data_IF_806684828220
#
_entry.id   IF_806684828220
#
_cell.length_a   1.000
_cell.length_b   1.000
_cell.length_c   1.000
_cell.angle_alpha   90.00
_cell.angle_beta   90.00
_cell.angle_gamma   90.00
#
_symmetry.space_group_name_H-M   'P 1'
#
loop_
_entity.id
_entity.type
_entity.pdbx_description
1 polymer ?
#
# COMPACT_ATOMS: atom_id res chain seq x y z
N UNK A 1 -2.38 -17.98 15.26
CA UNK A 1 -0.27 -17.91 14.88
C UNK A 1 -0.71 -16.90 13.84
N UNK A 2 -0.10 -15.83 13.62
CA UNK A 2 0.28 -14.92 12.89
C UNK A 2 0.96 -15.17 11.69
N UNK A 3 0.44 -15.76 10.22
CA UNK A 3 1.20 -15.76 9.26
C UNK A 3 2.01 -14.92 9.26
N UNK A 4 3.51 -15.49 9.40
CA UNK A 4 4.68 -14.47 9.30
C UNK A 4 4.68 -13.69 7.53
N UNK A 5 5.20 -12.68 7.73
CA UNK A 5 5.26 -11.76 6.48
C UNK A 5 5.96 -12.52 5.29
N UNK A 6 6.92 -13.63 6.05
CA UNK A 6 7.78 -14.89 4.81
C UNK A 6 6.73 -15.37 4.48
N UNK A 7 5.35 -16.04 4.98
CA UNK A 7 4.73 -16.72 4.99
C UNK A 7 3.70 -16.41 3.50
N UNK A 8 3.70 -15.26 4.17
CA UNK A 8 2.47 -14.28 2.84
C UNK A 8 3.42 -13.94 1.40
N UNK A 9 4.90 -13.94 1.68
CA UNK A 9 5.49 -14.01 0.62
C UNK A 9 5.53 -14.96 -0.62
N UNK A 10 6.03 -16.53 0.15
CA UNK A 10 6.13 -17.69 0.04
C UNK A 10 4.91 -17.82 -0.65
N UNK A 11 3.60 -17.41 0.05
CA UNK A 11 2.25 -17.93 -0.75
C UNK A 11 1.73 -17.21 -1.97
N UNK A 12 2.56 -15.65 -2.00
CA UNK A 12 2.40 -15.23 -2.94
C UNK A 12 2.91 -15.65 -4.37
N UNK A 13 4.24 -15.99 -4.06
CA UNK A 13 5.07 -16.17 -4.92
C UNK A 13 4.46 -17.40 -5.90
N UNK A 14 3.84 -18.96 -4.64
CA UNK A 14 3.01 -19.58 -5.62
C UNK A 14 1.66 -19.43 -5.87
N UNK A 15 0.77 -18.45 -5.66
CA UNK A 15 -0.02 -17.72 -6.26
C UNK A 15 -0.28 -16.34 -6.68
N UNK A 16 0.77 -16.05 -7.92
CA UNK A 16 0.90 -14.71 -7.73
C UNK A 16 0.05 -13.60 -8.58
N UNK A 17 -1.06 -14.16 -8.69
CA UNK A 17 -2.77 -13.77 -8.99
C UNK A 17 -3.47 -13.26 -7.73
N UNK A 18 -2.81 -14.34 -7.06
CA UNK A 18 -3.71 -14.08 -5.82
C UNK A 18 -3.55 -12.74 -5.02
N UNK A 19 -4.79 -11.98 -5.04
CA UNK A 19 -5.17 -10.69 -4.36
C UNK A 19 -5.27 -10.71 -2.89
N UNK A 20 -6.05 -11.35 -2.52
CA UNK A 20 -6.03 -11.40 -1.07
C UNK A 20 -4.95 -11.68 -0.41
N UNK A 21 -3.69 -12.40 -1.15
CA UNK A 21 -2.69 -12.33 -0.14
C UNK A 21 -1.73 -11.04 -0.42
N UNK A 22 -1.65 -10.40 -1.45
CA UNK A 22 -1.29 -8.90 -1.91
C UNK A 22 -1.40 -8.67 -1.16
N UNK A 23 -2.95 -7.67 -0.94
CA UNK A 23 -3.76 -6.97 -0.28
C UNK A 23 -3.51 -6.95 1.55
N UNK A 24 -2.97 -8.37 1.89
CA UNK A 24 -2.63 -8.27 3.05
C UNK A 24 -0.80 -8.08 3.29
N UNK A 25 -0.04 -8.32 2.37
CA UNK A 25 1.07 -7.49 2.71
C UNK A 25 0.91 -5.79 1.88
N UNK A 26 0.18 -5.35 1.33
CA UNK A 26 -0.34 -3.75 1.28
C UNK A 26 -0.32 -3.92 2.14
N UNK A 27 -1.74 -4.01 3.11
CA UNK A 27 -1.65 -3.64 4.39
C UNK A 27 -0.68 -3.56 5.32
N UNK A 28 0.18 -4.82 5.39
CA UNK A 28 1.04 -4.98 6.05
C UNK A 28 2.22 -3.62 6.16
N UNK A 29 2.36 -3.53 4.48
CA UNK A 29 3.44 -2.21 4.45
C UNK A 29 3.01 -1.15 4.65
N UNK A 30 1.79 -0.65 4.43
CA UNK A 30 1.26 0.51 4.71
C UNK A 30 1.27 0.71 6.01
N UNK A 31 0.73 -0.65 6.89
CA UNK A 31 0.83 -0.57 8.36
C UNK A 31 2.27 -0.07 9.11
N UNK A 32 3.04 -0.59 8.75
CA UNK A 32 4.61 -0.37 8.95
C UNK A 32 5.42 1.13 8.65
N UNK A 33 5.25 1.50 7.78
CA UNK A 33 5.93 2.74 7.17
C UNK A 33 6.33 2.80 5.90
N UNK A 34 6.15 1.80 4.84
CA UNK A 34 6.60 0.94 3.59
C UNK A 34 5.49 1.47 2.73
N UNK A 35 5.35 2.36 2.49
CA UNK A 35 4.49 2.96 1.21
C UNK A 35 5.10 2.53 -0.15
N UNK A 36 6.49 2.79 -0.29
CA UNK A 36 7.48 2.27 -1.59
C UNK A 36 7.05 0.81 -1.70
N UNK A 37 6.72 -0.25 -0.62
CA UNK A 37 6.60 -1.69 -0.88
C UNK A 37 5.33 -1.69 -0.73
N UNK A 38 4.07 -1.50 -0.82
CA UNK A 38 3.20 -1.03 -1.18
C UNK A 38 2.63 -1.05 -2.25
N UNK A 39 3.48 0.28 -3.36
CA UNK A 39 2.88 0.50 -4.16
C UNK A 39 3.65 -0.32 -5.24
N UNK A 40 4.93 -1.32 -5.06
CA UNK A 40 5.75 -2.37 -5.67
C UNK A 40 4.97 -2.91 -5.67
N UNK A 41 4.44 -3.61 -4.35
CA UNK A 41 3.10 -5.13 -4.80
C UNK A 41 2.62 -4.83 -6.01
N UNK A 42 1.54 -3.73 -6.03
CA UNK A 42 0.31 -2.97 -6.98
C UNK A 42 0.70 -2.98 -8.26
N UNK A 43 1.95 -2.74 -8.52
CA UNK A 43 2.47 -3.07 -9.57
C UNK A 43 3.52 -4.08 -10.43
N UNK A 44 3.73 -4.95 -9.39
CA UNK A 44 4.19 -6.23 -9.92
C UNK A 44 3.30 -7.42 -10.56
N UNK A 45 1.84 -6.98 -10.38
CA UNK A 45 1.07 -8.30 -10.54
C UNK A 45 1.23 -8.51 -12.46
N UNK A 46 0.84 -9.89 -11.89
CA UNK A 46 0.91 -10.47 -13.76
C UNK A 46 -0.34 -10.41 -14.54
N UNK A 47 -1.16 -9.80 -13.28
CA UNK A 47 -2.50 -9.33 -14.01
C UNK A 47 -2.55 -7.73 -14.59
N UNK A 48 -1.47 -7.35 -14.70
CA UNK A 48 -1.42 -5.77 -14.99
C UNK A 48 -1.96 -4.85 -16.00
N UNK A 49 -2.03 -6.01 -17.22
CA UNK A 49 -3.07 -5.78 -18.64
C UNK A 49 -4.24 -6.48 -18.64
N UNK A 50 -4.77 -6.98 -17.34
CA UNK A 50 -6.42 -7.04 -16.88
C UNK A 50 -6.85 -5.55 -15.87
N UNK A 51 -7.89 -4.96 -16.43
CA UNK A 51 -8.39 -3.74 -15.25
C UNK A 51 -8.72 -4.58 -13.59
N UNK A 52 -8.53 -4.41 -12.55
CA UNK A 52 -8.79 -4.98 -11.40
C UNK A 52 -10.62 -4.86 -11.26
N UNK A 53 -11.08 -5.50 -10.63
CA UNK A 53 -12.63 -5.36 -10.08
C UNK A 53 -12.53 -3.70 -9.27
N UNK A 54 -13.72 -3.41 -9.71
CA UNK A 54 -13.61 -2.08 -9.17
C UNK A 54 -13.47 -1.86 -7.64
N UNK A 55 -14.23 -2.60 -6.99
CA UNK A 55 -14.07 -3.25 -5.12
C UNK A 55 -12.57 -2.88 -4.67
N UNK A 56 -11.69 -4.09 -5.51
CA UNK A 56 -10.27 -4.16 -5.48
C UNK A 56 -9.53 -2.67 -5.74
N UNK A 57 -9.61 -2.01 -6.50
CA UNK A 57 -8.99 -1.02 -6.85
C UNK A 57 -9.73 0.18 -5.70
N UNK A 58 -10.83 0.21 -5.29
CA UNK A 58 -10.89 1.32 -4.39
C UNK A 58 -10.34 0.83 -2.91
N UNK A 59 -10.17 -0.55 -2.96
CA UNK A 59 -9.34 -0.85 -1.28
C UNK A 59 -8.32 -0.72 -1.64
N UNK A 60 -7.59 -0.57 -2.96
CA UNK A 60 -6.52 -0.36 -2.89
C UNK A 60 -5.85 1.21 -2.70
N UNK A 61 -6.71 2.00 -3.16
CA UNK A 61 -6.71 3.17 -3.18
C UNK A 61 -6.80 4.14 -1.70
N UNK A 62 -7.76 3.45 -1.45
CA UNK A 62 -8.04 3.94 0.29
C UNK A 62 -6.78 3.68 0.99
N UNK A 63 -6.26 2.28 0.84
CA UNK A 63 -4.98 1.89 1.75
C UNK A 63 -4.41 2.87 1.61
N UNK A 64 -3.39 3.27 0.39
CA UNK A 64 -2.76 3.44 -0.37
C UNK A 64 -2.94 5.37 0.10
N UNK A 65 -4.14 5.87 0.29
CA UNK A 65 -4.45 7.52 0.63
C UNK A 65 -4.88 7.62 2.03
N UNK A 66 -5.70 6.84 2.85
CA UNK A 66 -6.03 7.09 4.57
C UNK A 66 -4.18 7.10 4.68
N UNK A 67 -3.58 6.45 5.29
CA UNK A 67 -2.37 6.94 5.49
C UNK A 67 -1.35 8.21 5.05
N UNK A 68 -2.15 8.88 3.62
CA UNK A 68 -0.96 10.04 3.47
C UNK A 68 -1.70 11.20 4.49
N UNK A 69 -3.35 10.60 5.11
CA UNK A 69 -4.16 11.66 5.26
C UNK A 69 -3.78 11.60 6.94
N UNK A 70 -3.45 10.15 7.31
CA UNK A 70 -3.26 10.92 9.15
C UNK A 70 -1.26 10.76 9.18
N UNK A 71 -0.69 11.30 8.16
CA UNK A 71 0.62 11.89 8.05
C UNK A 71 0.83 12.96 8.16
N UNK A 72 0.79 13.63 9.35
CA UNK A 72 0.84 15.21 9.70
C UNK A 72 2.42 15.90 9.25
N UNK A 73 2.76 15.11 8.62
CA UNK A 73 4.81 15.54 8.53
C UNK A 73 4.17 16.55 7.21
N UNK A 74 3.35 16.14 6.63
CA UNK A 74 3.44 16.69 4.96
C UNK A 74 2.77 18.24 4.64
N UNK A 75 1.95 18.55 5.88
CA UNK A 75 1.57 19.91 6.40
C UNK A 75 2.09 20.89 7.26
N UNK A 76 3.35 21.13 7.12
CA UNK A 76 4.55 22.42 7.17
C UNK A 76 4.12 23.76 6.37
N UNK A 77 3.20 24.56 6.74
CA UNK A 77 2.73 25.73 6.26
C UNK A 77 4.20 26.35 6.03
N UNK A 78 5.10 26.47 4.74
CA UNK A 78 6.45 27.30 4.98
C UNK A 78 6.22 28.74 5.97
N UNK A 79 7.36 28.85 7.31
CA UNK A 79 7.13 29.60 7.91
C UNK A 79 6.80 30.77 7.84
N UNK A 80 6.09 31.65 8.61
CA UNK A 80 5.80 32.80 9.09
C UNK A 80 7.40 33.51 9.20
N UNK A 81 7.55 34.69 8.18
CA UNK A 81 8.61 35.28 7.96
C UNK A 81 7.86 36.35 8.16
N UNK A 82 7.73 37.13 9.09
CA UNK A 82 7.73 38.32 9.58
C UNK A 82 8.75 39.58 9.09
N UNK A 83 7.96 40.66 8.55
CA UNK A 83 9.00 41.74 8.52
C UNK A 83 7.82 43.05 8.46
N UNK A 84 7.62 43.75 9.57
CA UNK A 84 7.26 45.22 9.86
C UNK A 84 7.61 46.17 8.81
#
# INVERSE_FOLDING_TARGET
>A
MRAGLAELYAELERAPEDWSVRIRLIEAAVGSGDLPEAKRLVRTSPERDRPLPAELQERIHSLLTRRATDNPIAAQPKGEDGST
#
